data_IF_613039026562
#
_entry.id   IF_613039026562
#
_cell.length_a   1.000
_cell.length_b   1.000
_cell.length_c   1.000
_cell.angle_alpha   90.00
_cell.angle_beta   90.00
_cell.angle_gamma   90.00
#
_symmetry.space_group_name_H-M   'P 1'
#
loop_
_entity.id
_entity.type
_entity.pdbx_description
1 polymer ?
#
# COMPACT_ATOMS: atom_id res chain seq x y z
N UNK A 1 0.61 -5.86 -15.88
CA UNK A 1 1.33 -5.25 -16.71
C UNK A 1 2.30 -4.68 -15.83
N UNK A 2 3.92 -4.35 -16.32
CA UNK A 2 4.97 -3.58 -15.32
C UNK A 2 5.56 -2.54 -16.35
N UNK A 3 5.99 -1.63 -15.95
CA UNK A 3 6.40 -0.40 -16.59
C UNK A 3 7.84 0.11 -15.08
N UNK A 4 8.29 0.33 -16.12
CA UNK A 4 10.24 0.87 -15.40
C UNK A 4 10.08 2.57 -15.91
N UNK A 5 9.80 3.44 -14.84
CA UNK A 5 9.91 4.67 -14.64
C UNK A 5 11.41 4.79 -14.44
N UNK A 6 12.07 5.51 -15.52
CA UNK A 6 13.46 6.81 -14.87
C UNK A 6 13.48 7.61 -14.24
N UNK A 7 13.61 7.33 -12.80
CA UNK A 7 13.43 8.01 -11.94
C UNK A 7 14.52 7.82 -10.73
N UNK A 8 15.43 8.00 -11.15
CA UNK A 8 17.07 7.38 -9.82
C UNK A 8 16.72 8.27 -8.63
N UNK A 9 15.76 9.09 -8.43
CA UNK A 9 15.78 9.51 -7.34
C UNK A 9 14.58 8.81 -5.89
N UNK A 10 13.91 8.06 -6.99
CA UNK A 10 12.56 7.42 -6.34
C UNK A 10 13.31 5.94 -6.13
N UNK A 11 13.11 5.89 -4.83
CA UNK A 11 12.90 4.28 -4.08
C UNK A 11 11.95 3.68 -4.30
N UNK A 12 11.10 3.82 -4.93
CA UNK A 12 9.60 2.83 -4.51
C UNK A 12 9.20 2.15 -5.69
N UNK A 13 8.25 1.24 -5.49
CA UNK A 13 7.20 0.44 -6.52
C UNK A 13 5.87 0.35 -6.31
N UNK A 14 5.10 1.08 -6.89
CA UNK A 14 3.23 0.48 -6.64
C UNK A 14 2.38 -0.16 -7.44
N UNK A 15 1.40 -0.56 -7.13
CA UNK A 15 0.57 -1.37 -8.47
C UNK A 15 -1.04 0.15 -8.14
N UNK A 16 -0.79 0.23 -9.56
CA UNK A 16 -2.27 1.14 -9.39
C UNK A 16 -3.69 0.07 -9.27
N UNK A 17 -4.67 0.55 -9.09
CA UNK A 17 -5.87 0.79 -9.51
C UNK A 17 -6.37 -0.24 -10.50
N UNK A 18 -5.52 0.00 -11.52
CA UNK A 18 -5.47 -0.73 -12.71
C UNK A 18 -5.02 -2.06 -13.18
N UNK A 19 -4.45 -2.24 -11.85
CA UNK A 19 -3.30 -3.29 -11.97
C UNK A 19 -2.20 -3.57 -12.63
N UNK A 20 -1.50 -2.29 -12.97
CA UNK A 20 -0.64 -1.82 -13.44
C UNK A 20 0.26 -1.61 -12.42
N UNK A 21 1.47 -2.61 -12.60
CA UNK A 21 2.42 -2.44 -11.70
C UNK A 21 3.74 -1.45 -11.98
N UNK A 22 4.17 -0.26 -11.50
CA UNK A 22 4.96 0.46 -11.64
C UNK A 22 6.22 0.37 -11.12
N UNK A 23 7.32 0.33 -11.42
CA UNK A 23 8.56 0.29 -10.70
C UNK A 23 9.89 1.41 -11.35
N UNK A 24 10.38 2.15 -9.97
CA UNK A 24 11.29 3.40 -10.23
C UNK A 24 12.47 2.68 -10.50
N UNK A 25 13.42 3.16 -11.23
CA UNK A 25 14.96 2.80 -11.20
C UNK A 25 15.69 3.08 -10.23
N UNK A 26 15.42 3.90 -8.88
CA UNK A 26 16.10 3.88 -7.99
C UNK A 26 15.44 3.36 -6.88
N UNK A 27 14.33 2.32 -7.11
CA UNK A 27 14.34 1.42 -6.49
C UNK A 27 14.82 -0.13 -6.88
N UNK A 28 15.34 0.00 -8.11
CA UNK A 28 16.32 -0.79 -8.93
C UNK A 28 17.18 -1.53 -8.28
N UNK A 29 18.47 0.30 -8.20
CA UNK A 29 19.46 -0.09 -8.00
C UNK A 29 19.47 -0.26 -6.29
N UNK A 30 18.40 -0.37 -5.48
CA UNK A 30 19.04 -1.09 -4.34
C UNK A 30 18.96 -2.65 -4.39
N UNK A 31 18.11 -3.39 -5.35
CA UNK A 31 17.86 -4.34 -5.06
C UNK A 31 19.25 -5.10 -5.49
N UNK A 32 19.53 -6.23 -4.36
CA UNK A 32 20.72 -6.94 -5.02
C UNK A 32 20.06 -8.11 -5.38
N UNK A 33 19.46 -8.53 -5.19
CA UNK A 33 18.88 -9.99 -5.39
C UNK A 33 17.22 -9.80 -6.36
N UNK A 34 16.77 -10.75 -7.56
CA UNK A 34 15.53 -10.68 -7.75
C UNK A 34 14.55 -10.81 -6.90
N UNK A 35 14.58 -11.90 -5.75
CA UNK A 35 14.18 -12.18 -4.59
C UNK A 35 13.65 -11.02 -3.94
N UNK A 36 14.51 -9.64 -3.59
CA UNK A 36 14.21 -8.99 -2.87
C UNK A 36 13.82 -7.79 -3.75
N UNK A 37 13.64 -8.37 -5.05
CA UNK A 37 12.66 -7.21 -5.66
C UNK A 37 11.15 -7.93 -5.38
N UNK A 38 10.91 -9.12 -5.89
CA UNK A 38 10.09 -9.77 -5.80
C UNK A 38 8.98 -9.79 -4.07
N UNK A 39 10.15 -9.44 -3.32
CA UNK A 39 9.32 -9.16 -1.85
C UNK A 39 8.20 -8.20 -2.07
N UNK A 40 9.51 -6.89 -2.76
CA UNK A 40 8.52 -5.83 -2.59
C UNK A 40 7.41 -5.94 -3.92
N UNK A 41 7.35 -6.23 -4.72
CA UNK A 41 6.28 -6.40 -5.73
C UNK A 41 5.22 -7.09 -5.49
N UNK A 42 5.37 -8.47 -4.29
CA UNK A 42 4.30 -9.22 -3.75
C UNK A 42 3.93 -8.83 -2.48
N UNK A 43 4.37 -7.71 -1.71
CA UNK A 43 3.80 -6.85 -0.92
C UNK A 43 2.97 -5.71 -1.63
N UNK A 44 3.46 -4.97 -2.54
CA UNK A 44 2.53 -4.04 -3.50
C UNK A 44 1.49 -4.60 -4.27
N UNK A 45 2.02 -6.32 -5.07
CA UNK A 45 0.58 -7.03 -5.23
C UNK A 45 -0.50 -7.44 -4.85
N UNK A 46 -0.25 -7.53 -2.85
CA UNK A 46 -1.04 -7.90 -2.04
C UNK A 46 -2.52 -7.13 -1.53
N UNK A 47 -1.21 -5.57 -1.85
CA UNK A 47 -2.89 -4.22 -1.53
C UNK A 47 -3.44 -4.23 -2.69
N UNK A 48 -3.01 -4.61 -3.94
CA UNK A 48 -4.13 -4.69 -5.10
C UNK A 48 -4.82 -5.64 -4.99
N UNK A 49 -4.51 -6.94 -4.38
CA UNK A 49 -5.39 -8.52 -4.34
C UNK A 49 -6.48 -8.26 -3.13
N UNK A 50 -5.91 -7.59 -1.84
CA UNK A 50 -7.11 -7.03 -1.29
C UNK A 50 -8.20 -6.08 -1.23
N UNK A 51 -7.44 -5.45 -2.25
CA UNK A 51 -8.47 -4.34 -2.55
C UNK A 51 -8.44 -2.72 -1.86
N UNK A 52 -6.99 -2.91 -0.97
CA UNK A 52 -6.40 -2.01 0.25
C UNK A 52 -6.75 -0.33 -0.01
N UNK A 53 -6.65 -0.06 -1.82
CA UNK A 53 -6.59 1.49 -2.53
C UNK A 53 -8.44 1.60 -2.03
N UNK A 54 -9.60 0.75 -2.80
CA UNK A 54 -10.89 0.74 -2.47
C UNK A 54 -10.77 0.87 -1.20
N UNK A 55 -10.63 0.28 -0.07
CA UNK A 55 -11.42 0.32 1.06
C UNK A 55 -10.59 1.53 1.90
N UNK A 56 -9.61 1.77 1.62
CA UNK A 56 -9.20 3.81 1.89
C UNK A 56 -9.66 4.39 1.39
N UNK A 57 -10.45 4.81 -0.12
CA UNK A 57 -11.44 5.38 -0.68
C UNK A 57 -12.26 5.25 0.06
N UNK A 58 -13.24 4.39 0.65
CA UNK A 58 -14.48 4.28 1.27
C UNK A 58 -14.46 4.95 1.93
N UNK A 59 -13.26 4.17 2.98
CA UNK A 59 -13.48 5.44 4.51
C UNK A 59 -12.97 6.48 4.59
N UNK A 60 -12.49 7.23 3.87
CA UNK A 60 -11.96 8.67 3.70
C UNK A 60 -13.54 9.10 2.89
N UNK A 61 -14.31 8.82 2.19
CA UNK A 61 -15.64 9.28 2.07
C UNK A 61 -16.70 9.40 3.44
N UNK A 62 -16.02 7.94 3.68
CA UNK A 62 -17.39 7.75 5.03
C UNK A 62 -16.97 9.10 6.34
N UNK A 63 -15.82 9.73 6.14
CA UNK A 63 -14.88 10.17 7.00
C UNK A 63 -15.85 12.00 6.69
N UNK A 64 -15.43 11.70 5.36
CA UNK A 64 -16.30 13.27 4.86
C UNK A 64 -17.66 13.47 4.98
N UNK A 65 -18.09 12.33 4.97
CA UNK A 65 -19.59 12.35 5.46
C UNK A 65 -20.06 12.81 6.73
N UNK A 66 -19.28 12.06 7.47
CA UNK A 66 -19.00 12.37 9.22
C UNK A 66 -18.63 14.09 9.34
N UNK A 67 -18.08 14.33 8.63
CA UNK A 67 -17.63 15.85 8.86
C UNK A 67 -18.09 16.80 8.11
N UNK A 68 -19.15 16.40 7.11
CA UNK A 68 -20.14 17.38 6.65
C UNK A 68 -21.24 17.57 7.64
N UNK A 69 -21.88 16.19 8.25
CA UNK A 69 -22.79 16.07 9.38
C UNK A 69 -22.37 16.64 10.49
N UNK A 70 -21.01 17.16 10.86
CA UNK A 70 -21.33 17.75 12.39
C UNK A 70 -20.74 19.11 11.85
N UNK A 71 -20.61 19.79 11.08
CA UNK A 71 -20.06 20.66 10.41
C UNK A 71 -18.46 20.73 11.07
N UNK A 72 -18.05 19.89 10.93
CA UNK A 72 -16.44 19.84 11.66
C UNK A 72 -15.67 20.01 10.33
N UNK A 73 -15.02 21.40 9.74
CA UNK A 73 -13.93 21.10 9.09
C UNK A 73 -12.74 20.47 9.63
N UNK A 74 -11.50 20.38 8.60
CA UNK A 74 -10.11 20.27 8.91
C UNK A 74 -9.73 20.17 9.84
N UNK A 75 -10.30 21.90 10.72
CA UNK A 75 -9.34 21.56 11.82
C UNK A 75 -10.41 21.78 12.93
N UNK A 76 -10.97 21.14 13.04
CA UNK A 76 -11.53 20.50 14.36
C UNK A 76 -10.93 19.55 15.07
N UNK A 77 -10.48 19.38 16.39
CA UNK A 77 -10.36 18.46 17.58
C UNK A 77 -10.84 17.57 17.30
N UNK A 78 -11.98 17.21 16.76
CA UNK A 78 -13.00 15.72 16.37
C UNK A 78 -11.84 15.30 15.03
N UNK A 79 -12.10 15.91 14.08
CA UNK A 79 -11.25 15.46 12.78
C UNK A 79 -9.99 15.13 13.22
N UNK A 80 -8.71 15.56 14.38
CA UNK A 80 -7.84 14.97 14.91
C UNK A 80 -7.91 13.68 15.75
N UNK A 81 -9.37 13.29 16.66
CA UNK A 81 -9.68 12.34 16.93
C UNK A 81 -10.04 11.00 16.54
N UNK A 82 -10.58 11.69 15.08
CA UNK A 82 -11.36 10.53 14.26
C UNK A 82 -10.03 10.13 13.43
N UNK A 83 -9.29 10.60 12.95
CA UNK A 83 -7.60 10.43 11.96
C UNK A 83 -6.95 9.59 12.80
N UNK A 84 -7.04 10.05 14.37
CA UNK A 84 -6.00 9.02 14.94
C UNK A 84 -6.52 7.68 15.34
N UNK A 85 -8.10 7.72 15.33
CA UNK A 85 -8.44 6.83 16.29
C UNK A 85 -8.79 5.55 15.37
N UNK A 86 -9.40 5.68 14.07
CA UNK A 86 -9.74 4.74 12.71
C UNK A 86 -8.22 4.88 11.66
N UNK A 87 -7.77 5.55 11.58
CA UNK A 87 -7.04 5.85 10.00
C UNK A 87 -5.62 5.04 10.82
N UNK A 88 -4.95 5.15 11.93
CA UNK A 88 -3.96 4.57 12.44
C UNK A 88 -3.63 3.06 12.44
N UNK A 89 -4.64 2.63 13.19
CA UNK A 89 -4.83 1.23 13.55
C UNK A 89 -5.28 0.18 12.26
N UNK A 90 -6.32 1.30 11.60
CA UNK A 90 -6.47 0.62 10.42
C UNK A 90 -5.66 0.40 9.11
N UNK A 91 -4.51 1.36 9.04
CA UNK A 91 -3.21 1.06 8.41
C UNK A 91 -2.78 0.30 8.66
N UNK A 92 -1.94 -0.16 9.95
CA UNK A 92 -1.60 -1.38 10.46
C UNK A 92 -2.23 -3.03 10.53
N UNK A 93 -3.69 -2.81 10.33
CA UNK A 93 -4.10 -4.54 9.82
C UNK A 93 -3.94 -4.28 8.45
N UNK A 94 -4.27 -3.30 7.49
CA UNK A 94 -3.40 -3.44 6.06
C UNK A 94 -2.73 -3.85 5.75
N UNK A 95 -1.32 -2.97 6.42
CA UNK A 95 0.35 -3.36 6.24
C UNK A 95 0.19 -5.17 6.83
N UNK A 96 -0.42 -5.59 8.01
CA UNK A 96 -0.30 -6.84 7.92
C UNK A 96 -0.95 -7.80 7.28
N UNK A 97 -2.38 -7.36 6.64
CA UNK A 97 -2.39 -8.60 5.69
C UNK A 97 -2.06 -8.77 4.73
N UNK A 98 -1.07 -7.46 3.65
CA UNK A 98 -0.18 -6.89 2.71
C UNK A 98 0.92 -7.87 2.66
N UNK A 99 1.49 -7.96 3.80
CA UNK A 99 2.72 -9.06 4.14
C UNK A 99 1.86 -10.79 4.35
N UNK A 100 1.05 -10.53 5.03
CA UNK A 100 0.49 -12.02 5.25
C UNK A 100 0.11 -12.62 3.51
N UNK A 101 0.00 -12.01 2.43
CA UNK A 101 -0.57 -12.40 1.30
C UNK A 101 0.44 -12.31 0.80
N UNK A 102 1.23 -11.37 0.63
CA UNK A 102 2.84 -11.27 0.03
C UNK A 102 3.38 -12.64 0.36
N UNK A 103 3.19 -12.75 1.48
CA UNK A 103 4.14 -14.28 1.81
C UNK A 103 3.87 -15.51 0.89
N UNK A 104 2.49 -15.22 0.50
CA UNK A 104 1.72 -16.56 0.00
C UNK A 104 2.06 -16.37 -1.37
N UNK A 105 1.89 -15.07 -1.74
CA UNK A 105 1.86 -14.97 -3.13
C UNK A 105 3.64 -15.24 -3.63
N UNK A 106 4.69 -15.08 -2.78
CA UNK A 106 6.36 -15.30 -2.96
C UNK A 106 6.17 -17.02 -2.74
N UNK A 107 5.66 -17.48 -1.73
CA UNK A 107 5.77 -19.32 -1.40
C UNK A 107 5.11 -19.70 -2.74
N UNK A 108 4.06 -19.18 -3.33
CA UNK A 108 3.80 -19.85 -4.52
C UNK A 108 4.20 -19.41 -6.12
N UNK A 109 4.83 -18.18 -5.82
CA UNK A 109 5.31 -18.45 -6.80
C UNK A 109 7.23 -18.88 -6.81
N UNK A 110 7.33 -19.75 -5.75
CA UNK A 110 8.90 -20.42 -5.45
C UNK A 110 10.04 -19.22 -5.38
N UNK A 111 9.67 -17.85 -4.62
CA UNK A 111 10.94 -17.25 -4.22
C UNK A 111 11.38 -17.45 -2.92
N UNK A 112 12.43 -16.74 -2.29
CA UNK A 112 13.11 -17.17 -1.40
C UNK A 112 12.12 -15.90 -0.24
N UNK A 113 11.43 -16.57 0.65
CA UNK A 113 11.19 -15.83 1.88
C UNK A 113 11.47 -15.50 3.06
N UNK A 114 12.44 -16.08 2.97
CA UNK A 114 13.90 -15.09 4.31
C UNK A 114 14.33 -14.34 3.89
N UNK A 115 14.12 -13.74 2.53
CA UNK A 115 14.47 -12.33 2.22
C UNK A 115 13.72 -11.31 2.28
N UNK A 116 12.53 -11.72 2.77
CA UNK A 116 11.38 -10.40 3.23
C UNK A 116 11.70 -10.28 5.16
#
# INVERSE_FOLDING_TARGET
RYFVLEDDEQENAFVSAGGVVLIYTGLLRLMKTDDQLAVVLAHEMAHFVAEHNTERTGFEWIRRGVDFLTGSHERSTIHKMTTLGLTLPQSRLIEREADHIGLILLSRACFDIDAA
#
